data_IF_920070691156
#
_entry.id   IF_920070691156
#
_cell.length_a   1.000
_cell.length_b   1.000
_cell.length_c   1.000
_cell.angle_alpha   90.00
_cell.angle_beta   90.00
_cell.angle_gamma   90.00
#
_symmetry.space_group_name_H-M   'P 1'
#
loop_
_entity.id
_entity.type
_entity.pdbx_description
1 polymer ?
#
# COMPACT_ATOMS: atom_id res chain seq x y z
N UNK A 1 -13.31 0.42 8.18
CA UNK A 1 -13.51 -0.30 7.07
C UNK A 1 -11.51 -0.67 7.61
N UNK A 2 -11.29 -1.37 8.19
CA UNK A 2 -9.35 -1.38 7.86
C UNK A 2 -9.08 -2.88 6.76
N UNK A 3 -8.54 -1.96 6.14
CA UNK A 3 -7.73 -2.79 4.80
C UNK A 3 -6.33 -3.07 5.05
N UNK A 4 -5.84 -3.70 4.66
CA UNK A 4 -4.15 -4.27 4.81
C UNK A 4 -3.95 -4.72 3.26
N UNK A 5 -3.02 -3.86 2.72
CA UNK A 5 -2.36 -4.94 1.65
C UNK A 5 -0.88 -5.31 1.64
N UNK A 6 -0.57 -6.04 0.46
CA UNK A 6 0.81 -6.75 1.01
C UNK A 6 1.21 -7.33 -0.42
N UNK A 7 2.48 -7.23 -0.73
CA UNK A 7 3.08 -7.71 -2.35
C UNK A 7 3.36 -8.95 -1.91
N UNK A 8 2.83 -9.76 -2.74
CA UNK A 8 2.91 -10.93 -3.25
C UNK A 8 3.62 -11.59 -4.51
N UNK A 9 4.24 -12.13 -4.26
CA UNK A 9 5.05 -13.00 -5.71
C UNK A 9 3.98 -13.80 -6.27
N UNK A 10 3.90 -14.27 -7.10
CA UNK A 10 3.29 -15.02 -7.80
C UNK A 10 4.12 -16.54 -8.27
N UNK A 11 3.51 -17.62 -7.28
CA UNK A 11 5.05 -18.93 -7.05
C UNK A 11 4.72 -19.27 -8.86
N UNK A 12 5.76 -19.55 -9.43
CA UNK A 12 5.33 -20.52 -10.50
C UNK A 12 5.62 -22.26 -10.91
N UNK A 13 5.63 -22.76 -11.73
CA UNK A 13 5.59 -24.33 -11.50
C UNK A 13 6.84 -24.40 -11.11
N UNK A 14 7.28 -25.22 -10.28
CA UNK A 14 8.50 -25.62 -9.56
C UNK A 14 9.12 -24.74 -8.39
N UNK A 15 8.06 -23.35 -8.05
CA UNK A 15 8.33 -23.25 -7.10
C UNK A 15 8.84 -21.67 -7.19
N UNK A 16 9.71 -21.37 -8.32
CA UNK A 16 10.58 -20.24 -8.57
C UNK A 16 8.99 -19.10 -8.83
N UNK A 17 9.44 -17.97 -8.03
CA UNK A 17 8.30 -17.02 -8.36
C UNK A 17 8.47 -15.99 -9.79
N UNK A 18 7.74 -15.64 -10.75
CA UNK A 18 7.40 -15.06 -12.16
C UNK A 18 8.01 -13.63 -11.68
N UNK A 19 9.22 -12.91 -11.63
CA UNK A 19 9.74 -12.36 -11.77
C UNK A 19 10.55 -11.97 -12.77
N UNK A 20 10.48 -10.75 -13.88
CA UNK A 20 11.19 -10.28 -14.86
C UNK A 20 12.53 -9.92 -15.04
N UNK A 21 13.14 -10.23 -16.15
CA UNK A 21 14.41 -10.02 -15.62
C UNK A 21 14.96 -8.60 -15.53
N UNK A 22 13.96 -7.66 -15.89
CA UNK A 22 13.62 -6.28 -15.78
C UNK A 22 14.05 -5.75 -13.92
N UNK A 23 13.00 -6.64 -13.43
CA UNK A 23 12.59 -6.47 -12.28
C UNK A 23 13.64 -7.02 -11.16
N UNK A 24 14.31 -8.13 -11.58
CA UNK A 24 15.08 -9.05 -10.74
C UNK A 24 16.42 -7.97 -10.35
N UNK A 25 16.69 -6.93 -11.81
CA UNK A 25 17.84 -5.99 -11.31
C UNK A 25 17.64 -4.82 -10.95
N UNK A 26 16.38 -4.20 -11.19
CA UNK A 26 16.08 -3.28 -10.54
C UNK A 26 15.55 -3.74 -8.58
N UNK A 27 15.42 -4.96 -8.30
CA UNK A 27 14.76 -5.37 -7.15
C UNK A 27 15.45 -6.45 -6.26
N UNK A 28 16.48 -6.50 -6.77
CA UNK A 28 17.32 -8.16 -6.38
C UNK A 28 16.83 -8.87 -5.33
N UNK A 29 16.66 -7.85 -4.34
CA UNK A 29 15.71 -8.89 -3.09
C UNK A 29 14.82 -9.39 -2.80
N UNK A 30 14.12 -9.55 -3.97
CA UNK A 30 12.98 -10.06 -4.85
C UNK A 30 13.17 -11.60 -4.77
N UNK A 31 13.89 -11.81 -5.02
CA UNK A 31 14.60 -13.01 -5.53
C UNK A 31 15.22 -13.83 -4.40
N UNK A 32 14.61 -13.44 -2.86
CA UNK A 32 14.97 -14.03 -1.42
C UNK A 32 13.71 -15.06 -1.20
N UNK A 33 12.63 -14.67 -1.93
CA UNK A 33 11.79 -15.52 -1.29
C UNK A 33 10.58 -15.43 -0.08
N UNK A 34 10.90 -14.01 0.39
CA UNK A 34 10.29 -12.61 1.30
C UNK A 34 9.02 -12.95 1.29
N UNK A 35 8.46 -12.83 -0.20
CA UNK A 35 6.78 -12.13 -0.59
C UNK A 35 6.12 -13.36 -1.13
N UNK A 36 6.77 -14.54 -0.63
CA UNK A 36 5.81 -15.88 -1.36
C UNK A 36 4.68 -15.91 -0.92
N UNK A 37 3.90 -16.39 -1.38
CA UNK A 37 2.40 -16.77 -0.39
C UNK A 37 3.08 -18.39 0.59
N UNK A 38 2.63 -17.64 1.82
CA UNK A 38 3.17 -18.95 2.89
C UNK A 38 4.40 -18.66 4.16
N UNK A 39 5.21 -17.77 3.38
CA UNK A 39 6.49 -17.71 3.98
C UNK A 39 6.06 -16.38 5.08
N UNK A 40 7.00 -16.34 6.35
CA UNK A 40 7.23 -15.19 7.19
C UNK A 40 6.98 -13.78 6.09
N UNK A 41 8.17 -13.55 5.55
CA UNK A 41 7.72 -11.98 5.45
C UNK A 41 6.74 -12.01 4.30
N UNK A 42 5.77 -12.90 4.27
CA UNK A 42 4.60 -12.82 3.51
C UNK A 42 3.36 -12.30 4.48
N UNK A 43 3.85 -12.48 6.07
CA UNK A 43 2.48 -12.36 6.77
C UNK A 43 2.51 -10.65 7.40
N UNK A 44 1.39 -10.78 7.78
CA UNK A 44 1.25 -9.63 8.18
C UNK A 44 1.57 -9.30 9.74
N UNK A 45 2.10 -8.21 10.17
CA UNK A 45 2.97 -8.15 11.37
C UNK A 45 1.62 -8.11 12.41
N UNK A 46 1.65 -8.66 13.54
CA UNK A 46 1.00 -9.03 15.02
C UNK A 46 0.22 -7.96 15.12
N UNK A 47 0.99 -6.62 14.79
CA UNK A 47 0.25 -5.26 15.15
C UNK A 47 -0.84 -4.58 14.46
N UNK A 48 -0.56 -5.38 12.85
CA UNK A 48 -1.50 -4.90 12.43
C UNK A 48 -2.84 -5.84 11.57
N UNK A 49 -3.06 -6.65 12.73
CA UNK A 49 -4.10 -7.34 12.88
C UNK A 49 -5.20 -7.06 13.80
N UNK A 50 -6.86 -8.19 13.95
CA UNK A 50 -7.11 -8.10 12.85
C UNK A 50 -7.17 -7.12 11.37
N UNK A 51 -7.30 -7.49 10.18
CA UNK A 51 -7.65 -6.24 9.40
C UNK A 51 -8.77 -6.84 8.64
N UNK A 52 -10.18 -6.06 8.44
CA UNK A 52 -11.13 -6.63 8.01
C UNK A 52 -11.20 -7.11 6.28
N UNK A 53 -9.88 -6.44 5.49
CA UNK A 53 -9.95 -7.23 4.20
C UNK A 53 -8.52 -7.19 4.25
N UNK A 54 -7.82 -8.23 3.74
CA UNK A 54 -6.42 -8.18 3.07
C UNK A 54 -6.45 -8.29 1.55
N UNK A 55 -5.87 -7.67 0.95
CA UNK A 55 -5.37 -7.81 -0.14
C UNK A 55 -4.07 -7.93 -0.93
N UNK A 56 -4.24 -8.71 -1.64
CA UNK A 56 -3.01 -9.37 -2.21
C UNK A 56 -2.72 -8.86 -3.55
N UNK A 57 -1.17 -7.68 -3.25
CA UNK A 57 -1.06 -7.32 -4.64
C UNK A 57 0.36 -7.70 -5.54
N UNK A 58 0.14 -7.92 -6.80
CA UNK A 58 1.53 -7.89 -6.95
C UNK A 58 2.29 -7.07 -7.84
N UNK A 59 1.96 -5.62 -7.54
CA UNK A 59 2.35 -4.39 -8.19
C UNK A 59 2.53 -3.57 -6.94
N UNK A 60 2.96 -2.27 -7.11
CA UNK A 60 2.93 -1.55 -6.07
C UNK A 60 2.10 -0.50 -5.42
N UNK A 61 0.50 -0.53 -6.71
CA UNK A 61 -0.56 -0.24 -6.42
C UNK A 61 -1.22 -1.11 -6.18
N UNK A 62 -2.69 -1.10 -4.68
CA UNK A 62 -2.95 -1.94 -4.28
C UNK A 62 -5.13 -1.96 -5.24
N UNK A 63 -4.64 -1.37 -5.94
CA UNK A 63 -5.81 -1.52 -6.98
C UNK A 63 -5.68 -2.02 -8.48
N UNK A 64 -4.43 -2.20 -8.53
CA UNK A 64 -3.63 -3.12 -9.97
C UNK A 64 -3.82 -4.43 -9.68
N UNK A 65 -4.87 -4.70 -10.62
CA UNK A 65 -5.70 -6.76 -10.54
C UNK A 65 -6.12 -6.94 -9.34
N UNK A 66 -6.58 -6.22 -8.14
CA UNK A 66 -6.57 -6.44 -7.22
C UNK A 66 -8.36 -6.57 -7.01
N UNK A 67 -8.94 -7.09 -6.20
CA UNK A 67 -10.44 -6.66 -5.90
C UNK A 67 -10.84 -5.47 -4.88
N UNK A 68 -9.39 -4.62 -4.93
CA UNK A 68 -10.00 -3.50 -3.52
C UNK A 68 -10.81 -2.60 -4.48
N UNK A 69 -10.52 -2.10 -5.88
CA UNK A 69 -12.08 -1.00 -6.40
C UNK A 69 -13.38 -1.58 -5.96
N UNK A 70 -13.83 -2.92 -6.30
CA UNK A 70 -14.75 -3.57 -6.41
C UNK A 70 -15.34 -3.55 -4.81
N UNK A 71 -14.65 -3.96 -4.24
CA UNK A 71 -14.98 -3.69 -2.23
C UNK A 71 -14.97 -2.69 -2.19
N UNK A 72 -14.33 -1.43 -2.12
CA UNK A 72 -14.69 -0.36 -1.92
C UNK A 72 -15.92 0.19 -1.98
N UNK A 73 -15.98 -0.23 -3.41
CA UNK A 73 -17.05 0.54 -4.06
C UNK A 73 -18.70 0.10 -3.55
N UNK A 74 -18.36 -1.40 -3.65
CA UNK A 74 -19.71 -2.23 -3.08
C UNK A 74 -20.21 -1.61 -1.14
N UNK A 75 -18.72 -1.30 -0.50
CA UNK A 75 -19.20 -0.63 0.60
C UNK A 75 -19.47 0.92 1.05
N UNK A 76 -19.56 1.34 0.12
CA UNK A 76 -20.06 2.89 -0.37
C UNK A 76 -19.20 3.89 -0.13
N UNK A 77 -17.85 3.20 0.38
CA UNK A 77 -16.67 3.71 1.17
C UNK A 77 -15.81 4.98 -0.50
N UNK A 78 -15.54 6.30 -0.30
CA UNK A 78 -15.54 7.19 -0.98
C UNK A 78 -14.38 8.26 -0.18
N UNK A 79 -13.81 7.48 0.92
CA UNK A 79 -12.35 8.41 1.33
C UNK A 79 -11.55 7.52 2.03
N UNK A 80 -10.21 7.58 1.78
CA UNK A 80 -9.25 6.89 2.17
C UNK A 80 -8.08 7.02 2.78
N UNK A 81 -7.92 6.87 4.01
CA UNK A 81 -6.86 6.80 4.89
C UNK A 81 -5.62 5.69 4.11
N UNK A 82 -4.48 6.30 3.91
CA UNK A 82 -3.19 5.45 3.77
C UNK A 82 -1.95 5.63 4.19
N UNK A 83 -1.25 4.54 4.99
CA UNK A 83 -0.11 4.72 5.39
C UNK A 83 0.91 3.43 5.19
N UNK A 84 1.88 3.57 4.76
CA UNK A 84 2.77 2.10 5.25
C UNK A 84 4.07 2.29 4.41
N UNK A 85 4.78 1.39 4.08
CA UNK A 85 5.84 1.54 3.24
C UNK A 85 5.95 0.67 1.61
N UNK A 86 7.02 1.28 0.71
CA UNK A 86 7.35 2.42 1.24
C UNK A 86 6.55 4.07 0.58
N UNK A 87 6.91 4.99 1.33
CA UNK A 87 5.99 5.95 0.78
C UNK A 87 6.10 6.12 -0.45
N UNK A 88 7.27 6.72 -1.21
CA UNK A 88 7.53 6.60 -2.90
C UNK A 88 7.12 5.98 -3.49
N UNK A 89 6.69 4.27 -3.26
CA UNK A 89 6.33 3.10 -3.90
C UNK A 89 4.93 3.08 -3.97
N UNK A 90 4.82 2.07 -2.60
CA UNK A 90 3.31 1.74 -2.67
C UNK A 90 1.95 2.32 -2.22
N UNK A 91 2.74 3.18 -1.47
CA UNK A 91 1.51 4.14 -1.20
C UNK A 91 1.46 5.19 -1.66
N UNK A 92 2.56 5.80 -2.72
CA UNK A 92 2.43 6.84 -3.80
C UNK A 92 1.72 6.19 -4.66
N UNK A 93 1.94 4.94 -5.13
CA UNK A 93 1.45 4.30 -6.84
C UNK A 93 -0.43 3.88 -5.99
N UNK A 94 -0.42 4.16 -4.69
CA UNK A 94 -2.16 3.11 -4.00
C UNK A 94 -2.67 5.11 -4.36
N UNK A 95 -2.31 5.92 -4.05
CA UNK A 95 -2.93 7.24 -3.84
C UNK A 95 -3.28 7.56 -5.11
N UNK A 96 -2.54 7.84 -5.71
CA UNK A 96 -2.65 8.10 -7.17
C UNK A 96 -3.81 7.39 -7.82
N UNK A 97 -3.65 6.31 -8.05
CA UNK A 97 -4.38 5.03 -8.35
C UNK A 97 -6.10 5.66 -7.81
N UNK A 98 -5.99 5.88 -6.67
CA UNK A 98 -7.17 6.09 -5.76
C UNK A 98 -8.06 7.54 -6.33
N UNK A 99 -7.11 8.23 -6.69
CA UNK A 99 -7.02 9.72 -7.03
C UNK A 99 -8.07 9.46 -8.03
N UNK A 100 -7.08 8.82 -9.39
CA UNK A 100 -7.80 9.03 -10.77
C UNK A 100 -8.91 7.89 -11.10
N UNK A 101 -9.60 7.74 -9.37
CA UNK A 101 -10.76 6.64 -9.17
C UNK A 101 -11.82 7.44 -8.37
N UNK A 102 -11.40 8.70 -8.37
CA UNK A 102 -12.10 9.66 -7.79
C UNK A 102 -12.12 9.44 -6.86
N UNK A 103 -11.87 8.97 -5.44
CA UNK A 103 -12.01 8.74 -4.17
C UNK A 103 -11.06 9.71 -2.99
N UNK A 104 -11.55 10.49 -2.52
CA UNK A 104 -10.52 11.35 -1.74
C UNK A 104 -9.26 10.48 -0.95
N UNK A 105 -8.40 10.98 -1.18
CA UNK A 105 -7.10 10.70 -0.09
C UNK A 105 -6.63 11.44 1.29
N UNK A 106 -6.16 10.54 2.30
CA UNK A 106 -5.61 11.38 2.66
C UNK A 106 -4.31 10.52 3.25
N UNK A 107 -3.04 10.88 3.30
CA UNK A 107 -1.62 10.69 3.47
C UNK A 107 -1.48 10.69 4.73
N UNK A 108 -1.50 9.63 5.51
CA UNK A 108 -0.95 10.07 6.83
C UNK A 108 0.85 9.85 6.78
N UNK A 109 0.95 10.79 6.79
CA UNK A 109 2.52 11.09 6.23
C UNK A 109 3.56 10.27 7.23
N UNK A 110 3.48 10.32 8.88
CA UNK A 110 3.89 10.09 10.12
C UNK A 110 3.22 8.38 10.25
N UNK A 111 2.48 7.90 9.58
CA UNK A 111 2.46 6.47 9.35
C UNK A 111 2.93 5.99 8.27
N UNK A 112 3.95 6.69 7.87
CA UNK A 112 4.75 6.38 5.88
C UNK A 112 5.83 6.44 6.45
N UNK A 113 6.90 5.53 5.79
CA UNK A 113 8.42 5.77 5.59
C UNK A 113 8.78 5.06 3.96
N UNK A 114 9.90 5.66 4.23
CA UNK A 114 11.18 5.19 2.72
C UNK A 114 12.35 4.68 3.31
N UNK A 115 13.17 4.60 2.12
CA UNK A 115 14.09 3.78 2.73
C UNK A 115 15.29 5.34 2.77
N UNK A 116 15.03 6.35 2.48
CA UNK A 116 15.37 8.05 3.14
C UNK A 116 14.59 8.64 3.36
N UNK A 117 14.67 10.04 4.45
CA UNK A 117 14.11 10.76 5.22
C UNK A 117 13.89 11.70 3.47
N UNK A 118 14.54 12.04 2.94
CA UNK A 118 14.43 13.07 1.27
C UNK A 118 13.70 12.26 0.36
N UNK A 119 13.34 11.11 0.40
CA UNK A 119 12.88 10.21 -0.60
C UNK A 119 11.30 10.18 0.04
N UNK A 120 11.32 10.12 1.41
CA UNK A 120 10.10 10.28 2.01
C UNK A 120 9.25 11.53 1.79
N UNK A 121 10.09 12.75 2.33
CA UNK A 121 9.39 14.07 2.37
C UNK A 121 9.35 14.37 1.07
N UNK A 122 9.99 13.91 -0.17
CA UNK A 122 10.01 14.38 -1.51
C UNK A 122 8.64 14.17 -2.12
N UNK A 123 8.27 12.39 -1.75
CA UNK A 123 7.16 11.76 -1.85
C UNK A 123 5.81 12.34 -1.47
N UNK A 124 5.97 12.69 -0.17
CA UNK A 124 4.83 13.45 0.79
C UNK A 124 4.21 14.66 0.00
N UNK A 125 5.38 15.61 -0.37
CA UNK A 125 5.04 16.80 -0.90
C UNK A 125 4.49 16.69 -2.49
N UNK A 126 4.73 15.17 -3.19
CA UNK A 126 3.95 15.12 -4.16
C UNK A 126 2.45 14.86 -4.15
N UNK A 127 2.50 14.13 -2.89
CA UNK A 127 0.96 13.33 -2.86
C UNK A 127 0.07 14.46 -2.21
N UNK A 128 0.94 15.56 -1.80
CA UNK A 128 0.13 16.76 -1.40
C UNK A 128 -0.95 17.26 -2.73
N UNK A 129 -0.44 16.88 -3.91
CA UNK A 129 -0.99 17.52 -5.39
C UNK A 129 -2.09 16.63 -5.36
N UNK A 130 -2.23 15.21 -4.95
CA UNK A 130 -3.66 14.67 -5.61
C UNK A 130 -4.23 14.09 -3.91
N UNK A 131 -4.21 14.58 -3.09
CA UNK A 131 -4.92 14.56 -1.69
C UNK A 131 -4.36 15.29 -0.71
N UNK A 132 -5.14 15.20 0.62
CA UNK A 132 -4.75 15.52 1.49
C UNK A 132 -3.46 14.76 2.37
N UNK A 133 -2.61 15.92 2.70
CA UNK A 133 -1.58 14.94 3.62
C UNK A 133 -1.95 15.39 4.95
N UNK A 134 -1.62 14.71 6.36
CA UNK A 134 -1.86 14.85 7.46
C UNK A 134 -0.87 13.97 8.76
N UNK A 135 -1.27 14.32 10.09
CA UNK A 135 -0.30 13.05 11.16
C UNK A 135 -1.87 12.05 11.24
N UNK A 136 -1.33 11.17 11.80
CA UNK A 136 -2.57 10.63 12.53
C UNK A 136 -3.10 11.15 13.58
N UNK A 137 -2.53 11.98 14.34
CA UNK A 137 -3.18 12.80 15.07
C UNK A 137 -3.98 13.91 14.86
N UNK A 138 -4.00 14.34 13.77
CA UNK A 138 -4.89 15.07 13.24
C UNK A 138 -6.11 14.14 12.62
N UNK A 139 -5.80 13.53 11.76
CA UNK A 139 -6.52 12.63 11.28
C UNK A 139 -7.42 11.62 13.01
N UNK A 140 -7.18 11.30 13.78
CA UNK A 140 -7.75 10.88 14.97
C UNK A 140 -8.99 12.04 15.16
N UNK A 141 -7.80 13.19 15.49
CA UNK A 141 -9.12 14.48 16.06
C UNK A 141 -9.97 14.41 14.89
N UNK A 142 -9.92 14.56 13.93
CA UNK A 142 -10.95 14.84 13.05
C UNK A 142 -12.43 13.95 13.04
N UNK A 143 -11.78 12.71 13.40
CA UNK A 143 -13.27 11.48 13.88
C UNK A 143 -13.75 11.24 15.39
N UNK A 144 -12.71 11.66 16.09
CA UNK A 144 -13.27 11.93 17.74
C UNK A 144 -14.06 12.67 18.41
N UNK A 145 -14.60 13.74 17.03
CA UNK A 145 -15.70 15.00 17.55
C UNK A 145 -17.02 14.47 16.42
N UNK A 146 -17.43 13.74 16.53
CA UNK A 146 -18.85 13.35 15.24
C UNK A 146 -19.03 11.79 16.47
#
# INVERSE_FOLDING_TARGET
MCIRDRFSLIPGRGGAPFISPHLKTLRPFLTTGDFVPGGWGHSLVDELQPADLVVEKVAYSAFYQTRMEFVLSRAGIRTLMVCGIVTNGGVASTVRDAHVRDFNTITLHDGCAAFSPETHDTAIKTLATVGKTMSIAEAQALFSGS
#
